data_IF_514023304527
#
_entry.id   IF_514023304527
#
_cell.length_a   1.000
_cell.length_b   1.000
_cell.length_c   1.000
_cell.angle_alpha   90.00
_cell.angle_beta   90.00
_cell.angle_gamma   90.00
#
_symmetry.space_group_name_H-M   'P 1'
#
loop_
_entity.id
_entity.type
_entity.pdbx_description
1 polymer ?
#
# COMPACT_ATOMS: atom_id res chain seq x y z
N UNK A 1 4.40 -16.94 -26.85
CA UNK A 1 4.73 -17.36 -25.41
C UNK A 1 3.70 -16.39 -24.16
N UNK A 2 2.93 -16.46 -23.34
CA UNK A 2 2.23 -15.74 -22.34
C UNK A 2 3.62 -15.51 -21.45
N UNK A 3 3.51 -14.11 -21.38
CA UNK A 3 4.54 -13.87 -19.77
C UNK A 3 3.98 -12.49 -18.89
N UNK A 4 4.25 -12.38 -18.06
CA UNK A 4 4.27 -11.19 -16.92
C UNK A 4 4.99 -9.96 -17.94
N UNK A 5 4.13 -9.12 -18.66
CA UNK A 5 4.50 -7.56 -18.96
C UNK A 5 3.96 -6.32 -18.55
N UNK A 6 3.62 -6.42 -17.15
CA UNK A 6 3.76 -5.49 -16.52
C UNK A 6 3.68 -5.59 -15.14
N UNK A 7 4.17 -4.69 -14.30
CA UNK A 7 4.20 -4.77 -12.49
C UNK A 7 3.55 -3.69 -12.27
N UNK A 8 2.45 -3.80 -11.29
CA UNK A 8 1.70 -2.56 -10.66
C UNK A 8 2.12 -2.72 -9.19
N UNK A 9 3.19 -1.81 -9.14
CA UNK A 9 3.40 -1.56 -7.41
C UNK A 9 2.32 -0.63 -6.71
N UNK A 10 2.57 -1.23 -5.14
CA UNK A 10 1.96 0.30 -4.40
C UNK A 10 3.30 1.05 -3.96
N UNK A 11 3.07 1.90 -2.98
CA UNK A 11 3.82 3.24 -2.58
C UNK A 11 4.15 2.76 -1.30
N UNK A 12 3.58 3.20 -0.39
CA UNK A 12 3.94 3.03 1.16
C UNK A 12 4.19 1.74 1.47
N UNK A 13 4.90 1.37 2.12
CA UNK A 13 5.21 0.01 2.75
C UNK A 13 5.49 -1.19 1.19
N UNK A 14 6.01 -0.60 0.42
CA UNK A 14 5.92 -1.68 -0.32
C UNK A 14 7.09 -1.03 -1.65
N UNK A 15 7.38 0.12 -1.98
CA UNK A 15 8.36 0.91 -2.58
C UNK A 15 8.67 1.63 -2.03
N UNK A 16 8.43 2.60 -1.09
CA UNK A 16 8.53 4.10 -0.20
C UNK A 16 8.35 3.52 0.89
N UNK A 17 8.80 4.16 2.08
CA UNK A 17 8.36 4.11 3.52
C UNK A 17 7.98 2.83 4.51
N UNK A 18 9.30 2.53 4.55
CA UNK A 18 9.37 1.06 5.33
C UNK A 18 8.80 0.83 6.48
N UNK A 19 7.61 -0.07 6.58
CA UNK A 19 6.64 -0.28 7.92
C UNK A 19 5.68 0.76 7.39
N UNK A 20 5.33 1.75 6.66
CA UNK A 20 3.83 2.26 6.51
C UNK A 20 3.81 3.66 7.74
N UNK A 21 4.82 4.21 8.15
CA UNK A 21 4.83 4.87 9.16
C UNK A 21 4.30 6.36 8.66
N UNK A 22 4.52 6.86 7.91
CA UNK A 22 3.82 8.36 7.27
C UNK A 22 2.59 8.45 7.41
N UNK A 23 2.01 7.76 7.05
CA UNK A 23 0.00 7.76 6.95
C UNK A 23 -0.58 7.12 8.50
N UNK A 24 0.05 6.24 9.40
CA UNK A 24 -0.07 6.03 10.38
C UNK A 24 -0.29 6.97 11.88
N UNK A 25 1.41 7.91 11.14
CA UNK A 25 1.41 8.70 12.09
C UNK A 25 0.80 9.88 12.10
N UNK A 26 0.24 10.78 10.78
CA UNK A 26 -0.81 11.58 10.39
C UNK A 26 -2.36 11.37 11.07
N UNK A 27 -2.72 9.97 10.85
CA UNK A 27 -4.07 9.65 11.57
C UNK A 27 -3.71 10.09 13.09
N UNK A 28 -3.12 9.45 13.92
CA UNK A 28 -2.92 9.14 15.68
C UNK A 28 -2.88 11.21 15.60
N UNK A 29 -2.56 11.51 14.87
CA UNK A 29 -2.01 13.18 15.32
C UNK A 29 -3.23 13.44 14.90
N UNK A 30 -4.35 13.90 14.16
CA UNK A 30 -5.13 14.40 13.28
C UNK A 30 -6.39 13.83 14.56
N UNK A 31 -6.68 12.61 14.77
CA UNK A 31 -7.48 12.12 16.03
C UNK A 31 -7.34 12.87 17.34
N UNK A 32 -5.83 12.64 17.46
CA UNK A 32 -5.36 13.50 19.07
C UNK A 32 -5.95 15.08 19.36
N UNK A 33 -5.60 15.62 17.61
CA UNK A 33 -5.94 16.57 17.96
C UNK A 33 -7.84 17.33 18.40
N UNK A 34 -8.22 16.12 17.99
CA UNK A 34 -10.02 16.33 18.86
C UNK A 34 -10.48 15.52 20.22
N UNK A 35 -9.33 14.91 20.91
CA UNK A 35 -8.83 14.25 22.04
C UNK A 35 -9.88 13.36 21.87
N UNK A 36 -9.63 12.17 20.96
CA UNK A 36 -10.45 10.90 20.29
C UNK A 36 -9.25 10.38 20.01
N UNK A 37 -8.62 9.45 20.63
CA UNK A 37 -7.85 8.75 20.14
C UNK A 37 -7.37 7.91 19.86
N UNK A 38 -6.48 7.09 18.23
CA UNK A 38 -6.79 5.96 18.16
C UNK A 38 -5.24 5.57 18.06
N UNK A 39 -5.03 3.86 17.95
CA UNK A 39 -3.97 3.20 18.42
C UNK A 39 -3.44 3.11 16.91
N UNK A 40 -1.98 3.02 16.51
CA UNK A 40 -1.14 2.42 15.31
C UNK A 40 -1.92 1.29 15.04
N UNK A 41 -2.54 0.18 15.81
CA UNK A 41 -2.93 -1.10 15.68
C UNK A 41 -4.41 -0.59 14.92
N UNK A 42 -5.11 0.20 15.43
CA UNK A 42 -6.74 0.73 14.79
C UNK A 42 -6.24 1.41 13.51
N UNK A 43 -5.62 1.76 13.56
CA UNK A 43 -5.04 2.53 11.97
C UNK A 43 -4.24 1.91 10.69
N UNK A 44 -3.88 0.79 11.36
CA UNK A 44 -3.08 -0.31 10.30
C UNK A 44 -4.11 -1.01 9.80
N UNK A 45 -5.03 -1.35 10.41
CA UNK A 45 -6.13 -1.94 10.14
C UNK A 45 -6.91 -1.55 8.84
N UNK A 46 -6.97 -0.82 8.53
CA UNK A 46 -7.75 -0.20 7.29
C UNK A 46 -6.98 0.71 6.07
N UNK A 47 -5.64 0.09 6.35
CA UNK A 47 -4.41 0.82 5.81
C UNK A 47 -5.19 0.30 4.08
N UNK A 48 -3.90 1.17 2.84
CA UNK A 48 -4.51 1.03 1.48
C UNK A 48 -5.77 1.56 1.01
N UNK A 49 -6.89 1.50 1.39
CA UNK A 49 -8.08 2.08 1.31
C UNK A 49 -7.79 3.83 0.97
N UNK A 50 -8.78 4.40 0.69
CA UNK A 50 -8.64 5.97 -0.02
C UNK A 50 -8.69 6.58 1.44
N UNK A 51 -7.93 7.58 1.48
CA UNK A 51 -7.71 8.15 2.82
C UNK A 51 -8.98 8.74 3.60
N UNK A 52 -9.93 9.15 3.07
CA UNK A 52 -11.20 9.33 3.55
C UNK A 52 -12.25 8.37 4.20
N UNK A 53 -12.07 7.22 3.12
CA UNK A 53 -12.21 6.08 3.61
C UNK A 53 -11.94 5.47 5.08
N UNK A 54 -10.34 5.33 4.69
CA UNK A 54 -9.68 5.15 6.20
C UNK A 54 -10.26 5.64 7.62
N UNK A 55 -10.42 7.33 7.45
CA UNK A 55 -10.88 8.28 8.20
C UNK A 55 -12.38 7.57 8.94
N UNK A 56 -13.41 7.56 8.15
CA UNK A 56 -14.39 6.84 8.19
C UNK A 56 -14.47 5.37 8.93
N UNK A 57 -13.82 5.04 8.22
CA UNK A 57 -13.76 3.66 9.39
C UNK A 57 -12.79 3.93 10.51
N UNK A 58 -11.77 4.65 11.24
CA UNK A 58 -12.08 4.65 11.89
C UNK A 58 -12.97 5.40 13.49
N UNK A 59 -13.89 5.98 12.81
CA UNK A 59 -15.03 6.96 13.29
C UNK A 59 -16.02 5.41 13.52
N UNK A 60 -15.79 4.34 12.59
CA UNK A 60 -16.71 3.46 12.86
C UNK A 60 -15.96 2.22 13.97
N UNK A 61 -14.92 2.70 14.43
CA UNK A 61 -14.52 1.80 15.61
C UNK A 61 -15.32 1.89 16.96
N UNK A 62 -16.07 1.01 17.43
CA UNK A 62 -16.97 1.00 18.49
C UNK A 62 -16.20 1.85 19.78
N UNK A 63 -15.27 1.88 20.19
CA UNK A 63 -14.19 2.39 21.16
C UNK A 63 -14.12 3.77 20.43
N UNK A 64 -13.88 4.46 19.83
CA UNK A 64 -13.38 5.77 19.22
C UNK A 64 -14.74 6.28 18.73
N UNK A 65 -15.99 5.45 18.29
CA UNK A 65 -17.37 5.90 18.20
C UNK A 65 -17.91 6.69 19.69
N UNK A 66 -17.60 5.60 20.90
CA UNK A 66 -17.91 5.78 22.18
C UNK A 66 -16.67 6.84 22.54
N UNK A 67 -16.01 7.08 22.64
CA UNK A 67 -15.13 8.63 23.16
C UNK A 67 -15.68 9.26 22.04
N UNK A 68 -16.19 9.53 21.20
CA UNK A 68 -16.42 10.67 20.14
C UNK A 68 -17.55 11.09 20.94
N UNK A 69 -18.49 10.25 20.88
CA UNK A 69 -19.88 11.03 21.38
C UNK A 69 -19.56 11.40 22.88
N UNK A 70 -18.58 10.52 23.86
CA UNK A 70 -18.68 11.23 25.34
C UNK A 70 -18.11 12.78 24.99
N UNK A 71 -17.33 12.93 24.23
CA UNK A 71 -16.85 14.29 23.81
C UNK A 71 -17.70 15.27 23.77
N UNK A 72 -18.54 14.87 22.41
CA UNK A 72 -19.69 15.87 21.91
C UNK A 72 -20.43 15.86 22.17
N UNK A 73 -21.27 14.72 22.90
CA UNK A 73 -22.55 14.44 23.11
C UNK A 73 -23.38 14.50 22.01
N UNK A 74 -22.57 14.19 20.69
CA UNK A 74 -22.93 13.27 19.46
C UNK A 74 -22.23 12.25 18.59
N UNK A 75 -23.51 11.63 17.68
CA UNK A 75 -22.32 10.79 16.99
C UNK A 75 -21.92 11.70 15.59
N UNK A 76 -20.61 11.17 15.45
CA UNK A 76 -19.96 12.12 14.22
C UNK A 76 -20.92 12.08 12.76
N UNK A 77 -20.58 12.90 12.17
CA UNK A 77 -21.40 13.24 10.51
C UNK A 77 -19.83 13.34 9.66
N UNK A 78 -20.73 13.66 8.32
CA UNK A 78 -19.82 13.72 7.57
C UNK A 78 -18.62 14.98 7.12
N UNK A 79 -19.08 16.05 7.81
CA UNK A 79 -18.21 17.09 8.35
C UNK A 79 -17.49 16.88 9.33
N UNK A 80 -17.44 15.77 10.18
CA UNK A 80 -16.34 15.27 11.33
C UNK A 80 -15.16 14.52 10.29
N UNK A 81 -15.84 14.11 9.43
CA UNK A 81 -14.75 12.78 8.71
C UNK A 81 -14.48 14.16 8.07
N UNK A 82 -14.63 14.69 6.81
CA UNK A 82 -13.94 15.87 6.56
C UNK A 82 -12.92 16.75 7.12
N UNK A 83 -12.94 17.55 8.02
CA UNK A 83 -12.56 18.08 9.25
C UNK A 83 -11.01 17.27 9.37
N UNK A 84 -11.37 16.15 9.88
CA UNK A 84 -10.14 14.99 10.51
C UNK A 84 -9.33 14.55 9.24
N UNK A 85 -9.62 14.18 7.67
CA UNK A 85 -9.27 14.63 6.66
C UNK A 85 -8.35 15.61 6.26
N UNK A 86 -8.64 17.02 6.23
CA UNK A 86 -8.11 18.31 6.59
C UNK A 86 -6.65 18.39 7.62
N UNK A 87 -7.10 17.82 8.39
CA UNK A 87 -5.62 18.05 9.76
C UNK A 87 -5.06 16.89 9.14
N UNK A 88 -5.43 15.70 8.77
CA UNK A 88 -4.52 14.58 8.27
C UNK A 88 -3.67 14.73 6.99
N UNK A 89 -3.86 15.90 6.27
CA UNK A 89 -3.52 16.21 5.26
C UNK A 89 -2.54 16.74 5.51
N UNK A 90 -2.83 17.99 6.43
CA UNK A 90 -1.44 18.95 6.91
C UNK A 90 -0.85 18.40 8.06
N UNK A 91 -0.60 17.35 8.40
CA UNK A 91 0.55 16.44 8.70
C UNK A 91 0.77 15.41 8.20
N UNK A 92 0.35 15.22 7.78
CA UNK A 92 1.37 14.22 6.15
C UNK A 92 2.25 15.03 5.69
N UNK A 93 1.09 16.07 4.82
CA UNK A 93 2.34 17.04 3.99
C UNK A 93 3.55 17.44 4.66
N UNK A 94 3.61 17.74 5.55
CA UNK A 94 4.97 18.42 6.46
C UNK A 94 5.78 16.92 6.15
N UNK A 95 5.38 16.02 6.10
CA UNK A 95 6.42 14.93 6.76
C UNK A 95 6.56 14.24 5.64
N UNK A 96 5.76 13.71 4.28
CA UNK A 96 5.84 12.96 3.31
C UNK A 96 6.91 12.43 2.75
N UNK A 97 8.09 13.80 2.27
CA UNK A 97 9.03 13.71 1.81
C UNK A 97 9.99 13.03 2.44
N UNK A 98 10.10 12.89 3.84
CA UNK A 98 11.00 12.13 4.85
C UNK A 98 10.74 10.86 4.58
N UNK A 99 9.52 10.49 4.00
CA UNK A 99 9.31 9.10 3.81
C UNK A 99 9.14 8.40 2.80
N UNK A 100 9.64 9.16 1.39
CA UNK A 100 9.55 8.63 0.37
C UNK A 100 11.19 8.18 -0.04
N UNK A 101 11.72 7.94 0.81
CA UNK A 101 12.87 7.08 0.51
C UNK A 101 12.59 5.47 0.23
N UNK A 102 12.82 5.31 -0.80
CA UNK A 102 12.89 3.67 -1.48
C UNK A 102 13.16 2.77 -0.66
N UNK A 103 12.25 1.68 -0.34
CA UNK A 103 12.77 0.46 0.57
C UNK A 103 13.62 -0.09 -0.04
N UNK A 104 14.50 -0.99 0.69
CA UNK A 104 16.22 -1.68 0.06
C UNK A 104 15.50 -2.83 -0.30
N UNK A 105 16.17 -2.85 -2.01
CA UNK A 105 16.03 -4.00 -2.91
C UNK A 105 15.32 -2.98 -4.61
N UNK A 106 14.26 -2.11 -4.12
CA UNK A 106 13.42 -1.32 -4.76
C UNK A 106 13.92 -1.41 -6.38
N UNK A 107 14.88 0.11 -6.05
CA UNK A 107 15.43 0.27 -7.02
C UNK A 107 16.26 -0.69 -8.18
N UNK A 108 16.99 -1.32 -7.72
CA UNK A 108 17.91 -2.06 -8.63
C UNK A 108 17.00 -3.27 -9.08
N UNK A 109 15.67 -3.81 -8.46
CA UNK A 109 14.52 -4.57 -9.18
C UNK A 109 13.91 -4.12 -10.07
N UNK A 110 13.59 -2.88 -10.16
CA UNK A 110 12.54 -2.29 -11.03
C UNK A 110 13.31 -2.08 -11.92
N UNK A 111 14.76 -1.45 -11.72
CA UNK A 111 15.50 -1.69 -13.05
C UNK A 111 15.39 -2.65 -13.68
N UNK A 112 16.23 -3.50 -12.60
CA UNK A 112 16.29 -5.26 -13.64
C UNK A 112 14.99 -5.43 -14.45
N UNK A 113 13.89 -5.32 -13.72
CA UNK A 113 12.48 -5.77 -14.62
C UNK A 113 12.46 -4.49 -15.81
N UNK A 114 13.00 -3.37 -15.58
CA UNK A 114 12.22 -2.73 -17.00
C UNK A 114 13.56 -2.95 -17.95
N UNK A 115 14.65 -3.03 -17.69
CA UNK A 115 15.48 -4.05 -18.67
C UNK A 115 15.11 -5.55 -19.17
N UNK A 116 14.71 -5.72 -18.68
CA UNK A 116 13.77 -6.75 -18.96
C UNK A 116 12.53 -7.33 -19.77
N UNK A 117 12.23 -5.24 -20.50
CA UNK A 117 11.35 -5.60 -21.24
C UNK A 117 9.49 -5.22 -20.03
N UNK A 118 9.85 -5.40 -19.19
CA UNK A 118 8.48 -4.98 -17.86
C UNK A 118 8.26 -3.53 -17.49
N UNK A 119 7.14 -3.38 -18.03
CA UNK A 119 6.57 -2.07 -17.87
C UNK A 119 6.25 -1.66 -16.49
N UNK A 120 6.33 -0.70 -15.83
CA UNK A 120 5.93 -0.79 -14.09
C UNK A 120 4.97 0.49 -14.04
N UNK A 121 3.59 -0.14 -13.93
CA UNK A 121 2.65 0.77 -13.41
C UNK A 121 2.80 0.83 -11.61
N UNK A 122 1.69 1.91 -10.95
CA UNK A 122 1.82 1.68 -9.53
C UNK A 122 0.05 2.40 -9.45
N UNK A 123 -0.11 1.78 -8.00
CA UNK A 123 -1.62 2.17 -7.64
C UNK A 123 -1.49 2.78 -6.21
N UNK A 124 -2.02 3.53 -5.62
CA UNK A 124 -1.85 3.64 -4.63
C UNK A 124 -3.50 4.82 -3.37
N UNK A 125 -3.18 4.50 -2.69
CA UNK A 125 -4.13 5.22 -1.59
C UNK A 125 -4.00 6.42 -1.32
N UNK A 126 -2.96 7.24 -1.76
CA UNK A 126 -2.80 8.62 -1.91
C UNK A 126 -3.30 9.32 -2.61
N UNK A 127 -3.49 10.57 -2.77
CA UNK A 127 -4.14 11.70 -3.53
C UNK A 127 -2.77 12.03 -4.89
N UNK A 128 -3.56 12.32 -5.64
CA UNK A 128 -2.36 13.46 -6.74
C UNK A 128 -1.87 13.96 -6.05
N UNK A 129 -2.48 15.61 -5.25
CA UNK A 129 -1.80 16.08 -4.22
C UNK A 129 -0.62 15.70 -3.55
N UNK A 130 -0.70 14.57 -3.16
CA UNK A 130 0.15 14.03 -2.02
C UNK A 130 1.48 13.06 -3.06
N UNK A 131 0.95 12.53 -4.21
CA UNK A 131 1.86 12.43 -5.26
C UNK A 131 3.16 12.91 -5.93
N UNK A 132 2.28 14.11 -6.11
CA UNK A 132 3.31 15.41 -6.42
C UNK A 132 4.52 15.62 -5.50
N UNK A 133 4.27 14.97 -4.18
CA UNK A 133 5.60 15.17 -3.23
C UNK A 133 6.41 14.09 -3.78
N UNK A 134 5.63 12.81 -3.25
CA UNK A 134 6.33 11.55 -3.43
C UNK A 134 6.85 10.91 -4.56
N UNK A 135 6.36 11.35 -5.66
CA UNK A 135 7.00 10.59 -6.92
C UNK A 135 7.97 11.70 -7.14
N UNK A 136 8.28 12.78 -7.09
CA UNK A 136 9.75 13.79 -7.29
C UNK A 136 11.15 13.18 -6.05
N UNK A 137 10.40 12.83 -5.10
CA UNK A 137 11.39 12.72 -4.27
C UNK A 137 12.11 10.95 -4.11
N UNK A 138 10.62 10.25 -4.75
CA UNK A 138 11.38 8.83 -5.11
C UNK A 138 12.15 8.76 -6.55
N UNK A 139 12.12 9.86 -7.19
CA UNK A 139 12.36 9.66 -8.09
C UNK A 139 14.11 10.28 -8.09
N UNK A 140 14.18 11.36 -7.36
CA UNK A 140 15.56 11.71 -7.08
C UNK A 140 16.39 10.44 -6.38
N UNK A 141 16.03 9.57 -5.53
CA UNK A 141 16.38 8.45 -4.58
C UNK A 141 16.56 7.42 -5.77
N UNK A 142 16.43 7.34 -6.84
CA UNK A 142 16.76 6.29 -7.52
C UNK A 142 15.24 5.35 -8.43
N UNK A 143 14.00 6.11 -7.33
CA UNK A 143 12.75 4.97 -7.69
C UNK A 143 11.59 5.58 -9.11
N UNK A 144 11.39 5.13 -9.74
CA UNK A 144 10.80 5.67 -11.10
C UNK A 144 9.73 4.42 -11.36
N UNK A 145 8.64 5.06 -11.69
CA UNK A 145 7.53 3.89 -12.73
C UNK A 145 6.95 4.87 -13.76
N UNK A 146 6.31 3.75 -14.69
CA UNK A 146 6.18 4.30 -15.93
C UNK A 146 4.95 5.07 -15.76
N UNK A 147 3.76 4.83 -14.83
CA UNK A 147 2.41 5.23 -14.38
C UNK A 147 2.25 5.20 -12.94
N UNK A 148 1.39 5.97 -12.82
CA UNK A 148 1.24 5.82 -11.57
C UNK A 148 -0.23 6.73 -11.29
N UNK A 149 -1.32 5.63 -10.74
CA UNK A 149 -2.87 5.90 -11.00
C UNK A 149 -3.33 6.33 -9.08
N UNK A 150 -3.82 7.29 -9.19
CA UNK A 150 -4.65 7.47 -7.83
C UNK A 150 -5.76 7.14 -8.18
N UNK A 151 -7.17 6.84 -6.73
CA UNK A 151 -8.62 7.18 -6.88
C UNK A 151 -9.21 8.45 -7.41
N UNK A 152 -8.50 9.60 -7.76
CA UNK A 152 -8.89 10.93 -7.25
C UNK A 152 -9.63 10.69 -8.56
N UNK A 153 -9.92 10.73 -9.98
CA UNK A 153 -10.28 10.36 -11.02
C UNK A 153 -11.03 9.06 -11.19
N UNK A 154 -11.34 8.18 -10.49
CA UNK A 154 -12.07 6.94 -10.64
C UNK A 154 -13.17 6.77 -9.80
N UNK A 155 -14.51 6.12 -10.01
CA UNK A 155 -15.53 5.70 -9.29
C UNK A 155 -15.11 5.41 -8.02
N UNK A 156 -13.55 4.65 -7.57
CA UNK A 156 -13.57 4.22 -6.34
C UNK A 156 -12.09 3.54 -6.17
N UNK A 157 -11.72 3.61 -5.37
CA UNK A 157 -10.39 3.37 -4.74
C UNK A 157 -10.09 1.46 -4.06
N UNK A 158 -9.42 0.75 -3.37
CA UNK A 158 -8.74 0.02 -3.33
C UNK A 158 -10.71 -0.41 -2.42
N UNK A 159 -10.99 -1.63 -2.59
CA UNK A 159 -10.76 -2.99 -3.01
C UNK A 159 -11.06 -2.83 -4.71
N UNK A 160 -11.26 -1.79 -5.23
CA UNK A 160 -11.86 -2.04 -6.61
C UNK A 160 -10.85 -2.27 -7.42
N UNK A 161 -10.56 -2.66 -8.81
CA UNK A 161 -9.66 -2.79 -9.49
C UNK A 161 -9.59 -1.52 -10.74
N UNK A 162 -10.49 -0.63 -10.40
CA UNK A 162 -10.24 0.73 -11.21
C UNK A 162 -8.98 1.10 -11.26
N UNK A 163 -7.86 1.22 -10.35
CA UNK A 163 -7.06 1.91 -10.77
C UNK A 163 -5.74 0.93 -11.57
N UNK A 164 -5.77 -0.41 -11.45
CA UNK A 164 -5.24 -1.60 -11.87
C UNK A 164 -5.46 -1.79 -13.63
N UNK A 165 -7.23 -1.59 -14.09
CA UNK A 165 -7.40 -1.29 -15.06
C UNK A 165 -6.85 -0.09 -15.90
N UNK A 166 -6.58 0.83 -15.13
CA UNK A 166 -6.41 2.04 -15.62
C UNK A 166 -5.01 2.34 -15.69
N UNK A 167 -4.16 1.38 -15.37
CA UNK A 167 -3.06 1.44 -15.58
C UNK A 167 -2.89 0.36 -17.00
N UNK A 168 -3.78 -0.47 -16.82
CA UNK A 168 -3.22 -1.48 -18.14
C UNK A 168 -3.32 -0.55 -19.54
N UNK A 169 -4.65 0.61 -19.23
CA UNK A 169 -4.64 1.44 -20.64
C UNK A 169 -4.08 2.27 -20.53
N UNK A 170 -3.52 2.76 -20.06
CA UNK A 170 -2.18 3.98 -19.69
C UNK A 170 -0.86 3.32 -20.04
N UNK A 171 -0.36 1.94 -20.04
CA UNK A 171 0.20 0.90 -20.29
C UNK A 171 0.69 0.25 -21.65
N UNK A 172 -0.81 0.36 -22.05
CA UNK A 172 -1.04 -0.53 -23.47
C UNK A 172 -1.01 -1.70 -22.85
N UNK A 173 -0.92 -2.66 -21.93
CA UNK A 173 -1.25 -3.85 -21.96
C UNK A 173 -2.71 -4.55 -21.89
N UNK A 174 -2.46 -5.72 -22.84
CA UNK A 174 -4.11 -5.89 -23.44
C UNK A 174 -4.63 -6.86 -22.54
N UNK A 175 -4.00 -7.73 -21.77
CA UNK A 175 -4.76 -8.89 -20.83
C UNK A 175 -4.26 -9.01 -19.60
N UNK A 176 -4.80 -9.62 -18.48
CA UNK A 176 -5.24 -9.52 -17.00
C UNK A 176 -4.43 -10.37 -16.60
N UNK A 177 -3.93 -11.37 -17.24
CA UNK A 177 -2.85 -12.88 -17.42
C UNK A 177 -1.24 -12.13 -17.26
N UNK A 178 -1.00 -10.96 -18.02
CA UNK A 178 -0.04 -10.74 -18.55
C UNK A 178 0.66 -9.16 -17.14
N UNK A 179 -0.07 -8.81 -15.79
CA UNK A 179 -0.18 -8.49 -15.03
C UNK A 179 0.14 -8.85 -14.01
N UNK A 180 0.88 -8.57 -13.15
CA UNK A 180 1.24 -8.78 -11.65
C UNK A 180 0.86 -7.43 -10.63
N UNK A 181 0.39 -7.72 -9.95
CA UNK A 181 -0.50 -6.02 -8.63
C UNK A 181 0.69 -6.84 -7.81
N UNK A 182 1.45 -6.23 -7.06
CA UNK A 182 2.30 -6.42 -5.67
C UNK A 182 1.71 -4.87 -4.70
N UNK A 183 2.15 -5.32 -3.79
CA UNK A 183 1.39 -4.76 -2.34
C UNK A 183 1.56 -5.32 -0.77
N UNK A 184 1.65 -4.38 -0.26
CA UNK A 184 1.67 -4.85 0.99
C UNK A 184 1.12 -4.72 2.17
N UNK A 185 -0.23 -4.45 1.71
CA UNK A 185 -1.72 -4.39 2.51
C UNK A 185 -2.96 -5.06 2.02
N UNK A 186 -3.52 -5.70 3.11
CA UNK A 186 -4.68 -6.74 2.28
C UNK A 186 -5.95 -6.20 1.29
N UNK A 187 -5.68 -4.57 1.27
CA UNK A 187 -6.27 -3.79 0.67
C UNK A 187 -5.40 -4.07 -0.87
N UNK A 188 -4.21 -4.42 -1.53
CA UNK A 188 -3.72 -4.62 -2.46
C UNK A 188 -4.22 -6.28 -2.76
N UNK A 189 -3.83 -6.36 -1.94
CA UNK A 189 -4.30 -8.44 -2.22
C UNK A 189 -5.66 -8.38 -2.89
N UNK A 190 -6.57 -7.61 -2.40
CA UNK A 190 -8.26 -7.49 -2.89
C UNK A 190 -7.99 -7.03 -4.16
N UNK A 191 -7.63 -5.75 -4.33
CA UNK A 191 -7.65 -4.88 -5.45
C UNK A 191 -7.13 -6.17 -6.24
N UNK A 192 -5.69 -6.70 -6.74
CA UNK A 192 -5.22 -7.60 -7.50
C UNK A 192 -6.43 -9.21 -7.83
N UNK A 193 -6.88 -9.43 -6.50
CA UNK A 193 -8.21 -10.48 -7.05
C UNK A 193 -9.08 -10.06 -7.68
N UNK A 194 -9.92 -8.47 -7.26
CA UNK A 194 -10.99 -8.15 -7.95
C UNK A 194 -10.50 -8.12 -9.41
N UNK A 195 -9.27 -7.55 -9.58
CA UNK A 195 -8.43 -7.37 -10.83
C UNK A 195 -8.62 -8.56 -11.91
N UNK A 196 -8.32 -9.47 -11.45
CA UNK A 196 -8.54 -10.83 -11.85
C UNK A 196 -6.70 -11.27 -12.43
N UNK A 197 -5.86 -10.53 -12.06
CA UNK A 197 -4.30 -10.25 -12.06
C UNK A 197 -3.74 -10.72 -10.93
N UNK A 198 -2.52 -11.35 -11.47
CA UNK A 198 -1.26 -12.03 -10.56
C UNK A 198 -1.07 -11.37 -9.06
N UNK A 199 -1.01 -12.01 -8.08
CA UNK A 199 -0.99 -10.78 -6.60
C UNK A 199 0.31 -11.59 -5.82
N UNK A 200 0.68 -10.73 -6.18
CA UNK A 200 2.17 -11.21 -5.12
C UNK A 200 2.22 -10.13 -3.34
N UNK A 201 2.13 -11.05 -2.49
CA UNK A 201 2.18 -9.79 -1.47
C UNK A 201 3.85 -9.69 -0.74
N UNK A 202 3.87 -8.91 -0.28
CA UNK A 202 5.04 -8.48 0.60
C UNK A 202 5.34 -8.63 2.23
N UNK A 203 6.38 -9.11 2.91
CA UNK A 203 6.44 -9.46 4.03
C UNK A 203 6.83 -8.13 4.78
N UNK A 204 8.50 -7.62 4.56
CA UNK A 204 9.26 -6.76 4.88
C UNK A 204 9.24 -5.64 4.42
N UNK A 205 9.09 -4.88 5.22
CA UNK A 205 8.62 -3.15 4.80
C UNK A 205 7.12 -2.98 5.27
N UNK A 206 6.43 -3.88 5.13
CA UNK A 206 5.03 -3.46 4.88
C UNK A 206 4.28 -3.39 5.86
N UNK A 207 3.67 -2.71 5.85
CA UNK A 207 2.35 -2.67 6.93
C UNK A 207 1.44 -3.21 7.96
N UNK A 208 1.56 -4.47 7.29
CA UNK A 208 1.35 -5.89 8.04
C UNK A 208 2.06 -6.13 8.45
N UNK A 209 3.45 -6.17 8.53
CA UNK A 209 4.35 -6.40 9.17
C UNK A 209 4.96 -5.45 10.69
N UNK A 210 4.43 -3.96 10.18
CA UNK A 210 4.22 -3.07 11.05
C UNK A 210 5.72 -2.80 12.04
N UNK A 211 6.95 -2.48 11.21
CA UNK A 211 8.18 -2.89 12.47
C UNK A 211 9.34 -1.71 11.49
N UNK A 212 9.85 -0.92 11.83
CA UNK A 212 11.03 -0.37 11.38
C UNK A 212 12.12 -1.07 10.71
N UNK A 213 13.23 -0.96 10.12
CA UNK A 213 14.47 -1.60 9.99
C UNK A 213 15.07 -1.86 11.31
N UNK A 214 15.09 -1.02 12.14
CA UNK A 214 15.83 -1.38 13.24
C UNK A 214 15.55 -2.11 14.28
N UNK A 215 13.91 -2.45 14.21
CA UNK A 215 12.69 -3.06 14.97
C UNK A 215 13.66 -4.31 14.56
N UNK A 216 13.46 -4.85 12.96
CA UNK A 216 13.93 -6.05 12.52
C UNK A 216 14.87 -6.37 13.17
N UNK A 217 15.64 -5.82 12.83
CA UNK A 217 17.38 -6.10 12.65
C UNK A 217 17.81 -6.13 14.63
N UNK A 218 16.56 -6.05 15.07
CA UNK A 218 16.61 -6.32 16.50
C UNK A 218 15.91 -7.73 16.96
N UNK A 219 15.04 -8.12 16.32
CA UNK A 219 14.38 -9.16 16.36
C UNK A 219 14.97 -10.24 16.55
N UNK A 220 14.92 -11.38 17.42
CA UNK A 220 15.42 -12.92 17.35
C UNK A 220 14.84 -13.60 15.78
N UNK A 221 15.57 -14.36 15.42
CA UNK A 221 15.01 -15.15 14.29
C UNK A 221 14.27 -16.03 14.24
N UNK A 222 13.78 -16.18 15.74
CA UNK A 222 12.46 -16.76 16.07
C UNK A 222 11.20 -16.33 16.11
N UNK A 223 11.52 -14.76 16.59
CA UNK A 223 10.33 -13.74 16.73
C UNK A 223 10.17 -13.35 15.07
N UNK A 224 11.28 -13.15 14.18
CA UNK A 224 10.52 -12.68 12.89
C UNK A 224 9.81 -13.68 12.08
N UNK A 225 10.61 -14.76 12.06
CA UNK A 225 10.08 -16.03 11.47
C UNK A 225 8.11 -16.03 11.70
N UNK A 226 7.98 -16.08 13.34
CA UNK A 226 6.82 -16.21 13.38
C UNK A 226 5.90 -15.48 12.92
N UNK A 227 6.47 -13.65 13.10
CA UNK A 227 5.34 -12.38 12.24
C UNK A 227 5.24 -13.06 10.87
N UNK A 228 6.83 -13.05 9.92
CA UNK A 228 6.76 -13.62 8.73
C UNK A 228 5.52 -14.45 8.73
N UNK A 229 5.41 -15.70 8.83
CA UNK A 229 4.64 -16.59 9.05
C UNK A 229 2.84 -15.70 9.23
N UNK A 230 2.23 -15.05 9.88
CA UNK A 230 1.52 -14.82 10.36
C UNK A 230 0.94 -13.36 9.14
N UNK A 231 1.75 -12.66 8.53
CA UNK A 231 1.13 -11.83 7.47
C UNK A 231 1.31 -12.76 6.23
N UNK A 232 2.31 -13.99 6.27
CA UNK A 232 2.04 -14.55 4.92
C UNK A 232 0.39 -15.26 4.87
N UNK A 233 0.18 -16.01 6.52
CA UNK A 233 -0.68 -16.33 6.07
C UNK A 233 -2.33 -16.05 5.66
N UNK A 234 -2.01 -14.33 6.14
CA UNK A 234 -3.30 -13.24 6.37
C UNK A 234 -3.36 -13.51 4.55
N UNK A 235 -2.53 -13.10 4.05
CA UNK A 235 -2.03 -12.22 2.78
C UNK A 235 -2.35 -13.21 1.46
N UNK A 236 -2.42 -14.66 1.93
CA UNK A 236 -2.27 -15.75 1.35
C UNK A 236 -3.99 -15.94 1.31
N UNK A 237 -4.74 -16.23 2.54
CA UNK A 237 -6.46 -15.72 3.24
C UNK A 237 -6.84 -14.44 2.14
N UNK A 238 -6.20 -13.83 2.09
CA UNK A 238 -6.85 -12.43 1.59
C UNK A 238 -7.01 -12.49 -0.56
N UNK A 239 -6.47 -13.97 -0.76
CA UNK A 239 -6.03 -14.20 -2.27
C UNK A 239 -4.71 -14.32 -2.55
N UNK A 240 -3.79 -13.80 -2.34
CA UNK A 240 -2.34 -13.51 -2.95
C UNK A 240 -2.41 -14.81 -3.55
N UNK A 241 -1.71 -14.90 -4.25
CA UNK A 241 -1.14 -16.29 -5.12
C UNK A 241 0.13 -16.08 -5.00
N UNK A 242 1.13 -15.62 -4.23
CA UNK A 242 2.25 -15.24 -3.84
C UNK A 242 2.69 -14.68 -2.86
N UNK A 243 3.18 -14.95 -1.60
CA UNK A 243 4.03 -14.02 -0.92
C UNK A 243 5.07 -14.18 -0.46
N UNK A 244 5.87 -13.20 -1.15
CA UNK A 244 7.67 -12.81 -0.94
C UNK A 244 8.15 -12.51 0.66
N UNK A 245 9.56 -12.08 0.88
CA UNK A 245 10.18 -11.27 1.97
C UNK A 245 9.94 -10.02 2.16
N UNK A 246 10.57 -9.95 0.74
CA UNK A 246 11.01 -8.81 0.02
C UNK A 246 11.30 -8.47 -1.78
N UNK A 247 11.25 -7.58 -2.24
CA UNK A 247 11.19 -7.25 -3.52
C UNK A 247 12.37 -8.11 -4.58
N UNK A 248 13.30 -8.78 -4.09
CA UNK A 248 14.45 -8.99 -4.80
C UNK A 248 14.13 -10.59 -5.07
N UNK A 249 12.72 -10.75 -4.31
CA UNK A 249 12.44 -12.23 -4.59
C UNK A 249 11.51 -12.22 -6.42
N UNK A 250 10.94 -11.03 -6.49
CA UNK A 250 10.00 -10.70 -7.38
C UNK A 250 10.29 -11.56 -9.01
N UNK A 251 11.60 -11.21 -9.43
CA UNK A 251 11.81 -11.97 -10.55
C UNK A 251 11.79 -13.36 -10.83
N UNK A 252 12.14 -14.35 -9.50
CA UNK A 252 11.42 -15.73 -9.55
C UNK A 252 10.56 -15.96 -9.62
N UNK A 253 9.85 -15.22 -8.48
CA UNK A 253 8.05 -15.26 -9.20
C UNK A 253 7.90 -15.39 -10.01
N UNK A 254 7.95 -14.01 -10.74
CA UNK A 254 7.84 -13.88 -12.30
C UNK A 254 7.69 -14.80 -13.13
N UNK A 255 9.32 -15.20 -13.06
CA UNK A 255 9.84 -16.48 -14.09
C UNK A 255 8.50 -18.40 -13.82
N UNK A 256 8.21 -18.53 -12.72
CA UNK A 256 7.45 -19.11 -12.04
C UNK A 256 6.01 -18.98 -13.04
N UNK A 257 5.24 -17.67 -12.82
CA UNK A 257 4.10 -17.45 -13.18
C UNK A 257 4.30 -17.26 -14.79
N UNK A 258 5.34 -17.09 -15.81
CA UNK A 258 5.42 -17.24 -16.87
C UNK A 258 5.53 -18.55 -16.82
N UNK A 259 6.47 -19.65 -16.42
CA UNK A 259 6.43 -21.29 -16.82
C UNK A 259 4.54 -21.54 -16.60
N UNK A 260 4.09 -21.59 -15.43
CA UNK A 260 2.57 -21.41 -15.39
C UNK A 260 1.77 -21.40 -16.51
N UNK A 261 2.07 -20.20 -17.19
CA UNK A 261 1.19 -20.07 -18.04
C UNK A 261 0.95 -19.95 -19.52
N UNK A 262 2.20 -21.10 -19.60
CA UNK A 262 2.61 -21.71 -20.70
C UNK A 262 2.60 -23.36 -20.86
N UNK A 263 2.03 -23.75 -19.42
CA UNK A 263 1.80 -25.47 -19.48
C UNK A 263 0.25 -25.64 -19.94
#
# INVERSE_FOLDING_TARGET
>A
MKKIECIILDWAGTAVDYGCFAPVAAFIESFNEIGVPVTAAETRAYMGLTKIEEIRALFNIDRVKAAFREKFGRDYTDEDVQARYVAFQRVLFDTLENYSEPIPGVVDTVEALRKAGIKIGSTTGYTDKMMDIVIPAAEKAGYKVDNCVTSDHLPAGRPYPYMVYRNMIDLAVPSVDCVLKYGDTIADIKEGVNAKVWTVGVVMGSNELARTQEEVAAMSAGELDARKAEVRRRMLEAGAHYVVDDITELPAIIETINQKMNQ
#
